data_IF_920362598660
#
_entry.id   IF_920362598660
#
_cell.length_a   1.000
_cell.length_b   1.000
_cell.length_c   1.000
_cell.angle_alpha   90.00
_cell.angle_beta   90.00
_cell.angle_gamma   90.00
#
_symmetry.space_group_name_H-M   'P 1'
#
loop_
_entity.id
_entity.type
_entity.pdbx_description
1 polymer ?
#
# COMPACT_ATOMS: atom_id res chain seq x y z
N UNK A 1 0.37 36.73 0.99
CA UNK A 1 -0.87 36.87 1.83
C UNK A 1 -1.05 35.53 1.54
N UNK A 2 -0.84 34.57 2.19
CA UNK A 2 -1.46 33.32 1.89
C UNK A 2 -3.11 32.95 1.62
N UNK A 3 -3.48 32.81 0.03
CA UNK A 3 -4.84 32.23 0.07
C UNK A 3 -5.75 31.24 0.68
N UNK A 4 -5.66 31.47 2.31
CA UNK A 4 -6.16 30.79 2.81
C UNK A 4 -7.31 31.57 3.77
N UNK A 5 -8.79 30.94 3.68
CA UNK A 5 -9.52 31.25 4.50
C UNK A 5 -9.62 31.20 5.56
N UNK A 6 -9.85 32.52 6.20
CA UNK A 6 -9.91 32.56 7.68
C UNK A 6 -10.48 31.73 8.70
N UNK A 7 -11.51 31.19 7.94
CA UNK A 7 -12.37 29.76 8.76
C UNK A 7 -11.78 28.59 8.68
N UNK A 8 -10.68 28.39 7.99
CA UNK A 8 -9.43 27.44 8.04
C UNK A 8 -8.81 27.56 8.86
N UNK A 9 -8.04 28.38 8.76
CA UNK A 9 -7.00 28.93 10.00
C UNK A 9 -7.36 29.19 11.39
N UNK A 10 -8.51 29.80 11.47
CA UNK A 10 -9.15 29.52 12.97
C UNK A 10 -9.67 27.84 13.43
N UNK A 11 -9.67 27.28 12.65
CA UNK A 11 -10.32 26.10 12.44
C UNK A 11 -8.37 25.48 13.03
N UNK A 12 -7.75 25.34 12.14
CA UNK A 12 -6.87 24.73 12.47
C UNK A 12 -5.77 25.03 13.70
N UNK A 13 -6.24 26.27 14.30
CA UNK A 13 -5.41 26.77 15.40
C UNK A 13 -6.19 26.52 16.74
N UNK A 14 -7.94 26.43 17.06
CA UNK A 14 -8.59 25.97 17.36
C UNK A 14 -8.05 23.90 17.87
N UNK A 15 -7.73 23.70 16.66
CA UNK A 15 -7.76 21.96 16.70
C UNK A 15 -6.55 21.67 17.11
N UNK A 16 -5.67 22.34 17.62
CA UNK A 16 -3.75 22.11 17.43
C UNK A 16 -3.03 20.81 16.29
N UNK A 17 -4.04 20.94 15.16
CA UNK A 17 -3.16 19.28 14.53
C UNK A 17 -3.20 20.28 13.00
N UNK A 18 -2.07 19.95 12.56
CA UNK A 18 -2.14 20.34 11.09
C UNK A 18 -2.68 18.96 9.98
N UNK A 19 -2.38 17.89 10.61
CA UNK A 19 -2.53 16.31 10.04
C UNK A 19 -4.01 16.16 10.10
N UNK A 20 -4.79 16.39 9.02
CA UNK A 20 -6.09 15.80 9.26
C UNK A 20 -6.23 14.39 8.82
N UNK A 21 -6.62 13.32 9.90
CA UNK A 21 -6.92 12.35 9.61
C UNK A 21 -7.95 11.82 8.32
N UNK A 22 -7.72 11.81 7.21
CA UNK A 22 -9.08 11.70 5.63
C UNK A 22 -9.74 10.27 5.94
N UNK A 23 -10.93 10.27 6.82
CA UNK A 23 -11.88 9.27 7.17
C UNK A 23 -11.37 7.94 7.73
N UNK A 24 -12.30 6.84 7.65
CA UNK A 24 -11.79 5.94 8.43
C UNK A 24 -11.16 4.63 7.95
N UNK A 25 -10.42 4.84 6.74
CA UNK A 25 -9.16 4.04 6.48
C UNK A 25 -7.94 4.62 6.82
N UNK A 26 -7.31 3.54 7.43
CA UNK A 26 -5.69 3.77 7.40
C UNK A 26 -5.62 2.47 7.20
N UNK A 27 -3.97 2.92 6.50
CA UNK A 27 -2.75 1.80 6.24
C UNK A 27 -2.52 0.71 6.98
N UNK A 28 -2.60 -0.46 6.73
CA UNK A 28 -2.36 -1.42 7.39
C UNK A 28 -1.04 -1.99 8.09
N UNK A 29 -0.01 -1.25 7.21
CA UNK A 29 1.10 -1.47 7.54
C UNK A 29 1.75 -0.33 7.35
N UNK A 30 2.56 -0.37 8.29
CA UNK A 30 3.53 0.83 8.60
C UNK A 30 4.34 1.10 6.94
N UNK A 31 5.25 1.94 6.97
CA UNK A 31 5.55 2.06 5.71
C UNK A 31 7.08 1.06 5.33
N UNK A 32 7.99 0.97 6.29
CA UNK A 32 8.52 0.08 6.89
C UNK A 32 8.24 -1.56 6.54
N UNK A 33 7.13 -1.83 7.11
CA UNK A 33 6.27 -3.35 6.85
C UNK A 33 6.13 -3.44 5.02
N UNK A 34 5.45 -2.27 4.88
CA UNK A 34 5.33 -2.09 3.56
C UNK A 34 6.49 -2.29 1.91
N UNK A 35 7.79 -1.30 2.63
CA UNK A 35 8.94 -1.72 2.07
C UNK A 35 9.74 -3.00 2.22
N UNK A 36 9.21 -3.93 3.38
CA UNK A 36 9.83 -5.30 3.83
C UNK A 36 8.94 -6.16 2.58
N UNK A 37 7.69 -5.82 2.48
CA UNK A 37 7.31 -6.72 1.41
C UNK A 37 6.86 -6.33 0.12
N UNK A 38 7.80 -4.74 -0.13
CA UNK A 38 7.79 -5.16 -1.64
C UNK A 38 9.52 -5.43 -2.16
N UNK A 39 10.29 -5.60 -1.32
CA UNK A 39 11.61 -5.89 -1.25
C UNK A 39 11.36 -7.46 -1.21
N UNK A 40 10.48 -7.83 -0.73
CA UNK A 40 10.19 -9.66 -0.73
C UNK A 40 10.02 -10.14 -2.42
N UNK A 41 9.00 -9.08 -2.62
CA UNK A 41 8.28 -9.68 -4.25
C UNK A 41 9.48 -9.08 -5.34
N UNK A 42 9.99 -8.23 -5.32
CA UNK A 42 11.64 -8.04 -6.45
C UNK A 42 12.23 -8.83 -6.03
N UNK A 43 12.82 -9.27 -5.00
CA UNK A 43 13.59 -10.58 -4.61
C UNK A 43 12.79 -12.05 -5.34
N UNK A 44 11.75 -11.95 -5.34
CA UNK A 44 11.18 -13.25 -5.54
C UNK A 44 11.43 -12.69 -7.44
N UNK A 45 10.57 -11.70 -7.67
CA UNK A 45 10.89 -11.62 -9.31
C UNK A 45 12.46 -11.91 -9.95
N UNK A 46 13.39 -11.07 -9.34
CA UNK A 46 14.80 -11.37 -9.73
C UNK A 46 14.93 -13.02 -9.82
N UNK A 47 14.67 -13.76 -8.92
CA UNK A 47 14.84 -15.28 -8.74
C UNK A 47 13.36 -16.19 -9.79
N UNK A 48 13.35 -15.40 -11.09
CA UNK A 48 12.50 -15.47 -11.80
C UNK A 48 10.72 -16.19 -11.38
N UNK A 49 10.47 -16.10 -10.19
CA UNK A 49 9.56 -16.84 -9.52
C UNK A 49 8.67 -15.36 -9.42
N UNK A 50 7.74 -15.77 -10.68
CA UNK A 50 6.51 -14.84 -10.79
C UNK A 50 5.27 -15.14 -9.77
N UNK A 51 5.26 -14.64 -8.39
CA UNK A 51 4.41 -14.92 -7.36
C UNK A 51 3.34 -14.33 -7.70
N UNK A 52 1.89 -14.88 -7.64
CA UNK A 52 0.92 -14.76 -8.45
C UNK A 52 0.37 -14.14 -7.14
N UNK A 53 -0.34 -13.41 -8.00
CA UNK A 53 -1.71 -12.64 -6.83
C UNK A 53 -2.10 -13.48 -5.71
N UNK A 54 -2.24 -13.99 -6.12
CA UNK A 54 -3.13 -15.30 -4.75
C UNK A 54 -2.46 -15.57 -3.62
N UNK A 55 -0.90 -15.27 -4.30
CA UNK A 55 0.06 -16.44 -2.99
C UNK A 55 0.75 -14.77 -2.66
N UNK A 56 0.64 -13.60 -3.48
CA UNK A 56 0.97 -12.93 -2.35
C UNK A 56 0.07 -11.82 -1.18
N UNK A 57 -1.29 -11.66 -1.70
CA UNK A 57 -1.91 -11.71 -0.54
C UNK A 57 -1.79 -12.69 0.38
N UNK A 58 -1.50 -14.19 -0.03
CA UNK A 58 -1.70 -14.94 1.59
C UNK A 58 -0.54 -14.50 2.35
N UNK A 59 0.75 -14.32 1.57
CA UNK A 59 1.87 -13.99 2.48
C UNK A 59 1.82 -12.65 3.14
N UNK A 60 1.21 -11.44 2.64
CA UNK A 60 0.53 -10.51 3.04
C UNK A 60 -0.49 -10.46 4.47
N UNK A 61 -1.21 -11.70 4.51
CA UNK A 61 -1.94 -12.36 5.58
C UNK A 61 -1.48 -12.98 6.76
N UNK A 62 -0.24 -13.74 5.93
CA UNK A 62 0.88 -14.07 6.57
C UNK A 62 1.42 -13.41 7.79
N UNK A 63 1.78 -12.25 7.31
CA UNK A 63 2.62 -11.57 7.69
C UNK A 63 2.20 -10.40 8.24
N UNK A 64 0.69 -10.06 8.60
CA UNK A 64 -0.08 -9.18 9.15
C UNK A 64 -0.33 -10.02 10.67
N UNK A 65 -0.39 -11.38 10.28
CA UNK A 65 -0.89 -12.67 11.54
C UNK A 65 0.74 -12.26 12.40
N UNK A 66 1.81 -12.49 12.05
CA UNK A 66 2.78 -12.26 12.71
C UNK A 66 2.77 -10.72 13.29
N UNK A 67 2.68 -9.63 12.84
CA UNK A 67 2.69 -9.00 13.27
C UNK A 67 1.48 -7.99 14.05
N UNK A 68 0.76 -9.01 14.51
CA UNK A 68 -0.78 -8.73 15.35
C UNK A 68 -1.47 -7.66 14.45
N UNK A 69 -1.39 -7.93 13.13
CA UNK A 69 -2.37 -7.13 12.78
C UNK A 69 -3.58 -7.93 12.05
N UNK A 70 -3.76 -9.09 12.25
CA UNK A 70 -4.42 -10.27 12.08
C UNK A 70 -5.90 -9.59 11.81
N UNK A 71 -6.45 -8.77 12.76
CA UNK A 71 -7.83 -8.65 12.92
C UNK A 71 -8.33 -7.62 11.71
N UNK A 72 -7.30 -7.54 10.96
CA UNK A 72 -7.39 -6.04 9.64
C UNK A 72 -8.12 -7.08 8.81
N UNK A 73 -7.90 -8.09 8.23
CA UNK A 73 -7.90 -9.06 7.25
C UNK A 73 -9.01 -9.85 7.77
N UNK A 74 -9.89 -10.11 7.64
CA UNK A 74 -11.25 -11.45 7.78
C UNK A 74 -10.98 -12.72 7.06
N UNK A 75 -9.84 -13.15 7.31
CA UNK A 75 -9.27 -14.60 6.90
C UNK A 75 -7.99 -13.93 6.64
N UNK A 76 -7.08 -15.55 6.27
CA UNK A 76 -6.14 -15.77 6.03
C UNK A 76 -5.03 -14.96 5.06
N UNK A 77 -6.11 -14.33 3.84
CA UNK A 77 -5.30 -13.36 2.89
C UNK A 77 -5.90 -12.19 2.67
N UNK A 78 -4.86 -11.44 2.32
CA UNK A 78 -5.19 -9.95 2.33
C UNK A 78 -5.97 -9.52 1.58
N UNK A 79 -7.15 -8.70 1.52
CA UNK A 79 -8.46 -8.40 0.93
C UNK A 79 -7.84 -7.94 -0.29
N UNK A 80 -9.41 -7.64 -1.59
CA UNK A 80 -8.56 -7.78 -3.04
C UNK A 80 -8.44 -5.86 -3.28
N UNK A 81 -8.98 -4.94 -1.94
CA UNK A 81 -9.27 -3.82 -2.01
C UNK A 81 -7.77 -2.84 -1.32
N UNK A 82 -7.64 -4.17 -0.48
CA UNK A 82 -5.51 -3.73 -0.14
C UNK A 82 -4.75 -3.75 -1.13
N UNK A 83 -5.04 -5.13 -1.97
CA UNK A 83 -3.71 -5.51 -2.75
C UNK A 83 -4.00 -4.37 -3.97
N UNK A 84 -4.94 -3.41 -4.35
CA UNK A 84 -5.52 -2.66 -5.09
C UNK A 84 -4.76 -1.63 -4.49
N UNK A 85 -4.65 -0.84 -3.38
CA UNK A 85 -3.95 0.24 -2.72
C UNK A 85 -2.88 0.09 -2.87
N UNK A 86 -2.42 -1.12 -2.02
CA UNK A 86 -0.89 -1.61 -2.06
C UNK A 86 -0.19 -1.38 -3.95
N UNK A 87 -0.96 -1.65 -4.61
CA UNK A 87 0.08 -1.38 -6.33
C UNK A 87 -0.59 0.24 -6.47
N UNK A 88 -0.94 0.40 -5.95
CA UNK A 88 -1.75 2.40 -6.15
C UNK A 88 -0.23 2.88 -5.39
N UNK A 89 0.27 2.45 -3.82
CA UNK A 89 1.39 3.19 -3.19
C UNK A 89 2.44 2.45 -4.42
N UNK A 90 2.58 1.48 -4.56
CA UNK A 90 3.68 1.23 -4.78
C UNK A 90 3.59 0.54 -6.33
N UNK A 91 3.95 1.74 -7.27
CA UNK A 91 3.59 1.65 -8.88
C UNK A 91 5.45 0.76 -9.52
N UNK A 92 6.33 0.50 -9.31
CA UNK A 92 7.52 -0.04 -9.32
C UNK A 92 6.84 -1.40 -9.62
N UNK A 93 5.86 -1.99 -8.51
CA UNK A 93 5.44 -3.39 -9.26
C UNK A 93 4.75 -3.57 -10.69
N UNK A 94 4.88 -2.22 -11.43
CA UNK A 94 3.82 -2.22 -12.50
C UNK A 94 4.42 -3.62 -13.65
N UNK A 95 3.44 -3.95 -14.45
CA UNK A 95 4.11 -4.50 -15.64
C UNK A 95 4.89 -4.25 -16.61
N UNK A 96 5.88 -5.04 -17.02
CA UNK A 96 6.42 -4.36 -18.21
C UNK A 96 5.73 -3.82 -18.91
N UNK A 97 6.39 -2.86 -19.66
CA UNK A 97 5.19 -2.64 -20.97
C UNK A 97 5.66 -3.28 -22.31
N UNK A 98 4.58 -3.79 -22.49
CA UNK A 98 4.30 -5.04 -23.50
C UNK A 98 5.02 -4.09 -24.33
N UNK A 99 6.36 -4.34 -24.89
CA UNK A 99 7.40 -4.60 -25.71
C UNK A 99 7.06 -4.98 -26.91
N UNK A 100 5.79 -4.86 -27.61
CA UNK A 100 5.84 -5.55 -28.97
C UNK A 100 6.37 -5.11 -30.05
N UNK A 101 8.44 -6.29 -29.79
CA UNK A 101 8.84 -6.35 -30.58
C UNK A 101 8.23 -7.17 -31.94
N UNK A 102 7.35 -5.76 -33.12
CA UNK A 102 7.17 -6.27 -34.49
C UNK A 102 7.84 -5.20 -34.82
N UNK A 103 9.18 -6.51 -35.78
CA UNK A 103 9.52 -5.53 -36.92
C UNK A 103 11.15 -6.01 -36.58
N UNK A 104 11.26 -7.26 -37.52
CA UNK A 104 12.49 -7.72 -39.20
C UNK A 104 11.88 -9.22 -39.29
#
# INVERSE_FOLDING_TARGET
MYNIPYATLHRHIKSGSLRKKLGRFVPVFNPEEEEELLNYVQRMDSLFYSLKRIEFMQIAGEFARQKWKARVFSGNIAGKGWFKNFKICHPTLRSPEPTSIARV
#
